data_IF_807046924578
#
_entry.id   IF_807046924578
#
_cell.length_a   1.000
_cell.length_b   1.000
_cell.length_c   1.000
_cell.angle_alpha   90.00
_cell.angle_beta   90.00
_cell.angle_gamma   90.00
#
_symmetry.space_group_name_H-M   'P 1'
#
loop_
_entity.id
_entity.type
_entity.pdbx_description
1 polymer ?
#
# COMPACT_ATOMS: atom_id res chain seq x y z
N UNK A 1 -17.82 48.76 12.18
CA UNK A 1 -16.76 48.62 11.74
C UNK A 1 -16.71 46.75 11.98
N UNK A 2 -16.50 46.82 13.57
CA UNK A 2 -16.36 45.61 14.18
C UNK A 2 -16.90 44.64 14.13
N UNK A 3 -18.29 45.16 14.42
CA UNK A 3 -19.24 43.79 14.53
C UNK A 3 -19.32 42.97 12.98
N UNK A 4 -19.30 43.58 11.86
CA UNK A 4 -18.81 43.00 10.73
C UNK A 4 -18.09 41.91 10.25
N UNK A 5 -16.50 42.73 10.89
CA UNK A 5 -15.32 42.03 10.88
C UNK A 5 -15.55 40.60 11.82
N UNK A 6 -16.38 40.75 13.09
CA UNK A 6 -16.45 39.73 13.92
C UNK A 6 -17.66 38.57 13.48
N UNK A 7 -18.07 38.75 12.77
CA UNK A 7 -19.59 37.95 11.91
C UNK A 7 -18.52 37.42 10.89
N UNK A 8 -18.05 37.89 9.90
CA UNK A 8 -17.00 37.41 8.95
C UNK A 8 -15.82 35.92 9.42
N UNK A 9 -15.28 36.74 10.55
CA UNK A 9 -14.17 35.72 11.54
C UNK A 9 -14.97 34.68 11.97
N UNK A 10 -15.92 34.92 12.77
CA UNK A 10 -17.15 33.49 13.18
C UNK A 10 -17.98 32.59 12.50
N UNK A 11 -18.39 33.38 11.44
CA UNK A 11 -18.69 32.51 10.46
C UNK A 11 -17.88 31.53 9.50
N UNK A 12 -16.50 31.60 9.29
CA UNK A 12 -16.14 30.74 9.13
C UNK A 12 -15.34 29.60 10.04
N UNK A 13 -14.92 30.16 10.79
CA UNK A 13 -14.50 29.30 12.12
C UNK A 13 -15.65 28.25 12.29
N UNK A 14 -17.09 28.93 12.74
CA UNK A 14 -18.53 28.07 12.50
C UNK A 14 -18.63 26.86 11.41
N UNK A 15 -18.54 27.18 10.42
CA UNK A 15 -18.27 26.76 9.17
C UNK A 15 -17.08 25.20 8.89
N UNK A 16 -16.07 25.85 9.25
CA UNK A 16 -14.94 24.80 9.70
C UNK A 16 -15.04 23.97 10.68
N UNK A 17 -15.78 24.36 11.42
CA UNK A 17 -15.75 23.10 12.96
C UNK A 17 -17.16 22.45 13.05
N UNK A 18 -17.89 22.70 11.52
CA UNK A 18 -18.96 21.83 11.59
C UNK A 18 -18.67 20.89 10.36
N UNK A 19 -17.39 21.26 9.25
CA UNK A 19 -17.05 20.48 8.40
C UNK A 19 -16.02 19.25 9.03
N UNK A 20 -15.39 19.87 10.30
CA UNK A 20 -15.02 18.80 10.60
C UNK A 20 -15.58 17.65 11.05
N UNK A 21 -16.57 18.40 12.17
CA UNK A 21 -17.69 17.15 12.73
C UNK A 21 -18.05 16.28 12.18
N UNK A 22 -18.50 16.42 10.73
CA UNK A 22 -19.04 16.07 9.31
C UNK A 22 -17.80 14.72 9.29
N UNK A 23 -16.26 15.30 9.08
CA UNK A 23 -15.56 14.06 8.98
C UNK A 23 -15.24 13.06 9.84
N UNK A 24 -15.14 13.35 10.93
CA UNK A 24 -15.16 12.26 12.13
C UNK A 24 -16.08 11.54 12.02
N UNK A 25 -17.41 12.02 12.15
CA UNK A 25 -18.65 10.89 11.91
C UNK A 25 -18.62 10.19 10.50
N UNK A 26 -17.99 10.40 9.84
CA UNK A 26 -18.04 9.79 8.61
C UNK A 26 -16.63 8.62 8.59
N UNK A 27 -15.28 9.12 9.39
CA UNK A 27 -14.63 8.20 9.74
C UNK A 27 -14.67 7.01 10.92
N UNK A 28 -15.84 7.58 11.62
CA UNK A 28 -15.88 6.59 12.72
C UNK A 28 -16.77 6.26 11.79
N UNK A 29 -17.47 5.81 10.87
CA UNK A 29 -18.69 4.75 10.43
C UNK A 29 -18.23 3.87 9.64
N UNK A 30 -17.16 4.83 8.28
CA UNK A 30 -16.03 3.78 7.67
C UNK A 30 -15.13 3.04 8.98
N UNK A 31 -14.91 3.37 9.98
CA UNK A 31 -14.09 2.41 10.47
C UNK A 31 -15.09 1.07 11.07
N UNK A 32 -16.14 1.27 12.07
CA UNK A 32 -17.21 0.55 11.96
C UNK A 32 -17.53 -0.25 10.99
N UNK A 33 -18.07 -0.14 9.55
CA UNK A 33 -18.12 -0.56 8.59
C UNK A 33 -16.43 -1.59 8.30
N UNK A 34 -15.93 -1.02 8.34
CA UNK A 34 -14.53 -1.58 8.27
C UNK A 34 -14.20 -3.07 9.51
N UNK A 35 -14.17 -2.82 10.02
CA UNK A 35 -14.38 -3.75 11.15
C UNK A 35 -15.20 -4.85 11.19
N UNK A 36 -16.49 -4.60 10.62
CA UNK A 36 -17.84 -5.41 10.23
C UNK A 36 -17.30 -6.22 9.44
N UNK A 37 -16.85 -6.13 8.10
CA UNK A 37 -16.41 -6.45 7.07
C UNK A 37 -15.19 -7.22 7.46
N UNK A 38 -14.12 -7.42 8.20
CA UNK A 38 -13.01 -7.73 8.35
C UNK A 38 -13.55 -8.75 9.26
N UNK A 39 -14.38 -9.07 10.27
CA UNK A 39 -15.05 -9.75 11.32
C UNK A 39 -15.90 -10.93 10.26
N UNK A 40 -17.04 -10.22 9.55
CA UNK A 40 -17.31 -11.71 7.94
C UNK A 40 -16.30 -11.77 7.27
N UNK A 41 -15.35 -11.57 6.50
CA UNK A 41 -14.25 -12.12 6.13
C UNK A 41 -13.17 -13.00 7.16
N UNK A 42 -13.70 -12.98 8.59
CA UNK A 42 -12.59 -13.84 9.76
C UNK A 42 -11.33 -12.77 9.36
N UNK A 43 -11.35 -11.98 9.20
CA UNK A 43 -9.70 -11.17 9.01
C UNK A 43 -9.58 -10.57 10.27
N UNK A 44 -7.91 -10.54 10.58
CA UNK A 44 -7.48 -9.82 12.19
C UNK A 44 -7.64 -8.03 11.70
N UNK A 45 -7.98 -7.53 12.65
CA UNK A 45 -8.03 -5.92 12.48
C UNK A 45 -6.89 -5.31 13.56
N UNK A 46 -5.87 -5.98 13.95
CA UNK A 46 -4.60 -5.81 14.50
C UNK A 46 -3.75 -4.68 13.52
N UNK A 47 -3.47 -5.23 12.05
CA UNK A 47 -3.26 -4.40 10.93
C UNK A 47 -3.65 -3.01 10.86
N UNK A 48 -5.12 -3.20 10.84
CA UNK A 48 -5.72 -1.66 11.51
C UNK A 48 -5.56 -0.80 12.51
N UNK A 49 -5.65 -1.33 13.14
CA UNK A 49 -5.15 -0.73 14.76
C UNK A 49 -4.08 -0.07 14.69
N UNK A 50 -3.23 -0.78 14.18
CA UNK A 50 -1.52 -0.64 14.30
C UNK A 50 -1.28 0.63 13.38
N UNK A 51 -2.15 0.44 11.75
CA UNK A 51 -1.81 1.79 11.18
C UNK A 51 -2.75 2.68 11.89
N UNK A 52 -3.41 2.61 12.41
CA UNK A 52 -3.89 4.08 13.38
C UNK A 52 -3.65 4.57 14.22
N UNK A 53 -2.52 3.60 15.17
CA UNK A 53 -1.65 3.69 15.95
C UNK A 53 -0.51 4.50 15.62
N UNK A 54 0.06 4.30 14.24
CA UNK A 54 1.17 5.49 13.98
C UNK A 54 0.37 6.47 13.06
N UNK A 55 -0.61 6.56 12.61
CA UNK A 55 -1.26 8.30 12.52
C UNK A 55 -1.81 8.60 13.70
N UNK A 56 -2.16 8.25 14.93
CA UNK A 56 -1.94 9.11 16.28
C UNK A 56 -0.83 9.22 17.26
N UNK A 57 0.15 9.02 16.63
CA UNK A 57 1.40 9.73 16.79
C UNK A 57 2.11 10.45 16.11
N UNK A 58 1.54 10.99 14.80
CA UNK A 58 1.51 12.31 14.22
C UNK A 58 1.35 13.51 14.88
N UNK A 59 -0.22 13.46 15.98
CA UNK A 59 -0.38 14.72 16.62
C UNK A 59 1.04 15.53 17.18
N UNK A 60 2.07 14.60 17.62
CA UNK A 60 3.07 15.10 18.70
C UNK A 60 4.22 15.75 17.58
N UNK A 61 4.40 15.51 16.31
CA UNK A 61 4.92 16.24 15.26
C UNK A 61 4.36 17.40 14.94
N UNK A 62 5.52 18.58 14.75
CA UNK A 62 5.13 19.41 14.03
C UNK A 62 3.82 19.13 12.88
N UNK A 63 3.28 20.59 12.26
CA UNK A 63 2.61 20.31 11.36
C UNK A 63 3.07 20.36 10.14
N UNK A 64 4.25 21.08 9.86
CA UNK A 64 5.20 20.33 8.51
C UNK A 64 5.83 19.42 8.38
N UNK A 65 5.83 18.25 9.25
CA UNK A 65 6.32 16.64 9.23
C UNK A 65 5.00 15.37 9.32
N UNK A 66 3.48 16.65 9.57
CA UNK A 66 2.33 15.77 9.73
C UNK A 66 2.02 15.07 8.10
N UNK A 67 1.77 14.01 8.05
CA UNK A 67 1.51 13.55 6.52
C UNK A 67 -0.14 13.90 6.24
N UNK A 68 0.17 14.41 4.66
CA UNK A 68 -1.29 14.85 4.32
C UNK A 68 -2.68 14.03 4.57
N UNK A 69 -2.60 12.80 4.60
CA UNK A 69 -3.12 12.08 5.13
C UNK A 69 -3.60 11.97 6.68
N UNK A 70 -3.17 12.35 7.33
CA UNK A 70 -3.22 12.63 9.29
C UNK A 70 -4.35 13.82 9.28
N UNK A 71 -3.85 15.15 8.04
CA UNK A 71 -4.99 15.88 8.23
C UNK A 71 -6.14 15.75 7.38
N UNK A 72 -6.36 14.73 6.47
CA UNK A 72 -7.59 14.35 5.51
C UNK A 72 -8.54 13.82 6.41
N UNK A 73 -7.73 12.66 7.21
CA UNK A 73 -8.74 12.17 8.63
C UNK A 73 -7.99 12.12 9.93
N UNK A 74 -8.70 12.79 10.00
CA UNK A 74 -8.43 13.12 11.89
C UNK A 74 -9.22 12.56 12.99
N UNK A 75 -8.91 13.03 13.92
CA UNK A 75 -9.60 11.83 15.47
C UNK A 75 -8.53 10.50 15.62
N UNK A 76 -7.72 10.64 15.20
CA UNK A 76 -6.83 8.86 15.16
C UNK A 76 -6.39 8.67 16.42
N UNK A 77 -6.92 9.34 18.00
CA UNK A 77 -6.38 9.08 18.51
C UNK A 77 -8.16 8.31 19.69
N UNK A 78 -9.11 8.97 19.42
CA UNK A 78 -10.43 8.29 19.76
C UNK A 78 -10.31 7.15 18.92
N UNK A 79 -10.22 7.29 17.44
CA UNK A 79 -10.65 6.22 16.97
C UNK A 79 -9.35 4.80 16.92
N UNK A 80 -8.52 4.67 17.31
CA UNK A 80 -7.54 3.91 17.93
C UNK A 80 -8.03 3.01 18.96
N UNK A 81 -8.68 3.79 19.68
CA UNK A 81 -9.39 3.56 21.34
C UNK A 81 -10.80 2.27 20.39
N UNK A 82 -11.36 2.87 19.53
CA UNK A 82 -12.52 2.01 19.47
C UNK A 82 -11.59 0.87 18.90
N UNK A 83 -10.69 0.89 18.19
CA UNK A 83 -9.93 -0.18 16.95
C UNK A 83 -9.61 -0.72 17.73
N UNK A 84 -8.93 -0.56 19.09
CA UNK A 84 -8.17 -1.56 20.25
C UNK A 84 -9.02 -2.14 20.63
N UNK A 85 -10.54 -1.30 21.45
CA UNK A 85 -11.29 -2.24 22.06
C UNK A 85 -11.68 -3.54 21.23
N UNK A 86 -12.22 -3.21 19.92
CA UNK A 86 -12.37 -4.31 18.74
C UNK A 86 -11.50 -5.55 18.55
N UNK A 87 -10.23 -4.98 18.74
CA UNK A 87 -9.31 -6.21 18.74
C UNK A 87 -9.28 -7.39 19.82
N UNK A 88 -9.68 -6.67 20.74
CA UNK A 88 -9.48 -7.12 22.33
C UNK A 88 -10.68 -7.92 22.50
N UNK A 89 -11.62 -7.47 21.34
CA UNK A 89 -12.98 -8.64 22.01
C UNK A 89 -13.25 -9.61 20.74
N UNK A 90 -13.02 -9.65 19.68
CA UNK A 90 -12.72 -9.93 18.14
C UNK A 90 -11.90 -11.83 18.43
N UNK A 91 -12.52 -12.31 17.93
CA UNK A 91 -12.52 -13.80 17.94
C UNK A 91 -11.18 -13.87 16.79
N UNK A 92 -10.90 -13.23 15.80
CA UNK A 92 -10.29 -12.94 14.77
C UNK A 92 -8.89 -12.51 14.56
N UNK A 93 -8.85 -11.96 16.11
CA UNK A 93 -7.94 -11.24 16.20
C UNK A 93 -5.99 -11.85 16.09
N UNK A 94 -6.21 -13.12 16.03
CA UNK A 94 -4.99 -13.79 16.16
C UNK A 94 -5.41 -15.06 14.61
N UNK A 95 -5.83 -14.60 13.78
CA UNK A 95 -5.80 -14.70 12.48
C UNK A 95 -4.73 -14.32 12.14
N UNK A 96 -4.23 -15.38 11.52
CA UNK A 96 -2.75 -14.93 10.35
C UNK A 96 -3.53 -14.66 9.41
N UNK A 97 -2.59 -13.92 8.27
CA UNK A 97 -3.21 -13.60 6.79
C UNK A 97 -2.66 -14.81 6.04
N UNK A 98 -3.54 -15.36 5.36
CA UNK A 98 -3.09 -16.58 4.54
C UNK A 98 -1.60 -16.54 4.08
N UNK A 99 -0.85 -18.14 3.73
CA UNK A 99 0.25 -17.96 2.71
C UNK A 99 0.39 -16.90 1.21
N UNK A 100 -0.96 -17.09 0.63
CA UNK A 100 -1.12 -16.39 -0.60
C UNK A 100 -1.47 -15.13 -0.61
N UNK A 101 -1.97 -14.21 0.69
CA UNK A 101 -2.05 -12.60 1.28
C UNK A 101 -0.47 -12.85 1.67
N UNK A 102 -0.14 -13.41 2.60
CA UNK A 102 1.59 -13.39 2.90
C UNK A 102 2.45 -12.96 1.57
N UNK A 103 2.04 -14.05 0.70
CA UNK A 103 3.25 -14.22 -0.51
C UNK A 103 2.79 -12.81 -1.66
N UNK A 104 1.78 -12.38 -1.65
CA UNK A 104 1.73 -10.83 -2.67
C UNK A 104 1.64 -9.70 -2.09
N UNK A 105 1.44 -9.72 -0.77
CA UNK A 105 1.91 -8.77 -0.31
C UNK A 105 3.44 -8.32 -0.11
N UNK A 106 4.07 -9.50 -0.09
CA UNK A 106 5.59 -9.70 -0.02
C UNK A 106 6.08 -9.01 -1.93
N UNK A 107 5.27 -9.56 -2.40
CA UNK A 107 5.95 -9.43 -3.97
C UNK A 107 5.75 -7.99 -4.09
N UNK A 108 4.64 -7.77 -3.88
CA UNK A 108 4.22 -6.07 -3.91
C UNK A 108 4.68 -5.18 -3.76
N UNK A 109 5.48 -5.34 -2.22
CA UNK A 109 6.38 -4.61 -1.71
C UNK A 109 8.01 -4.49 -2.19
N UNK A 110 8.27 -5.85 -2.84
CA UNK A 110 9.53 -6.03 -4.00
C UNK A 110 8.86 -5.57 -5.30
N UNK A 111 7.91 -5.58 -6.01
CA UNK A 111 7.66 -4.28 -6.98
C UNK A 111 7.79 -3.02 -6.82
N UNK A 112 6.94 -2.78 -5.81
CA UNK A 112 7.02 -1.21 -5.40
C UNK A 112 8.41 -0.67 -5.41
N UNK A 113 9.32 -1.51 -4.12
CA UNK A 113 10.71 -1.34 -4.21
C UNK A 113 11.51 -0.86 -5.78
N UNK A 114 11.48 -2.24 -6.31
CA UNK A 114 11.61 -2.42 -7.50
C UNK A 114 11.43 -0.94 -8.91
N UNK A 115 10.59 -0.40 -8.52
CA UNK A 115 9.90 0.94 -9.63
C UNK A 115 10.41 2.26 -8.87
N UNK A 116 10.24 2.23 -7.58
CA UNK A 116 10.10 3.75 -7.16
C UNK A 116 11.50 4.27 -6.13
N UNK A 117 12.57 2.81 -6.09
CA UNK A 117 14.15 3.20 -5.94
C UNK A 117 14.49 3.69 -7.34
N UNK A 118 15.65 4.15 -6.89
CA UNK A 118 16.62 4.23 -7.75
C UNK A 118 17.28 2.51 -8.69
N UNK A 119 17.21 2.43 -9.52
CA UNK A 119 18.23 0.85 -10.29
C UNK A 119 19.08 0.19 -9.84
N UNK A 120 20.02 1.28 -9.64
CA UNK A 120 21.24 0.73 -9.74
C UNK A 120 21.30 0.45 -7.65
N UNK A 121 20.16 1.30 -6.87
CA UNK A 121 20.27 0.84 -5.59
C UNK A 121 19.68 -0.90 -5.27
N UNK A 122 18.61 -0.54 -6.02
CA UNK A 122 17.71 -2.05 -6.29
C UNK A 122 19.11 -3.52 -6.52
N UNK A 123 19.91 -3.28 -7.77
CA UNK A 123 20.64 -4.33 -8.02
C UNK A 123 22.27 -4.36 -6.97
N UNK A 124 22.32 -3.00 -6.47
CA UNK A 124 23.11 -3.19 -5.32
C UNK A 124 23.22 -4.03 -4.17
N UNK A 125 21.76 -4.27 -3.92
CA UNK A 125 20.50 -4.57 -2.63
C UNK A 125 20.55 -5.99 -3.00
N UNK A 126 20.41 -6.39 -4.73
CA UNK A 126 20.73 -8.13 -4.66
C UNK A 126 18.74 -7.85 -4.51
N UNK A 127 17.97 -6.94 -5.64
CA UNK A 127 16.72 -7.23 -5.39
C UNK A 127 15.80 -6.74 -3.87
N UNK A 128 16.85 -6.49 -3.14
CA UNK A 128 16.05 -5.88 -1.54
C UNK A 128 16.43 -6.75 -0.02
N UNK A 129 16.66 -6.09 0.91
CA UNK A 129 16.82 -7.09 1.96
C UNK A 129 15.61 -8.33 2.79
N UNK A 130 15.71 -9.34 2.77
CA UNK A 130 14.63 -9.94 3.87
C UNK A 130 13.75 -10.31 2.81
N UNK A 131 13.82 -9.95 0.87
CA UNK A 131 12.81 -10.98 0.09
C UNK A 131 13.33 -12.01 -0.33
N UNK A 132 12.01 -12.54 -0.58
CA UNK A 132 12.20 -14.19 -0.93
C UNK A 132 13.07 -14.05 -2.35
N UNK A 133 13.49 -15.22 -2.62
CA UNK A 133 14.47 -15.38 -3.78
C UNK A 133 13.67 -15.01 -5.07
N UNK A 134 12.45 -15.37 -5.19
CA UNK A 134 11.51 -15.16 -6.44
C UNK A 134 11.13 -13.93 -6.67
N UNK A 135 10.93 -12.90 -5.16
CA UNK A 135 10.57 -11.83 -5.50
C UNK A 135 12.11 -10.81 -5.27
N UNK A 136 13.08 -11.14 -4.87
CA UNK A 136 14.17 -10.74 -5.48
C UNK A 136 14.70 -10.30 -6.74
N UNK A 137 14.46 -11.87 -7.52
CA UNK A 137 14.62 -12.20 -9.05
C UNK A 137 13.71 -11.34 -9.82
N UNK A 138 12.17 -11.17 -9.02
CA UNK A 138 11.17 -10.61 -10.17
C UNK A 138 11.45 -8.83 -9.81
N UNK A 139 11.98 -8.08 -8.59
CA UNK A 139 12.92 -6.86 -8.17
C UNK A 139 14.22 -6.58 -9.35
N UNK A 140 15.20 -8.04 -9.46
CA UNK A 140 16.30 -7.42 -10.09
C UNK A 140 16.04 -7.25 -12.03
N UNK A 141 14.49 -8.11 -12.44
CA UNK A 141 14.33 -8.25 -13.47
C UNK A 141 13.68 -6.58 -13.91
N UNK A 142 13.06 -5.98 -12.68
CA UNK A 142 12.25 -4.46 -13.30
C UNK A 142 13.41 -3.59 -13.44
N UNK A 143 14.19 -4.22 -12.01
CA UNK A 143 15.60 -2.58 -12.03
C UNK A 143 16.42 -2.85 -13.37
N UNK A 144 16.92 -3.98 -13.58
CA UNK A 144 17.65 -4.07 -15.38
C UNK A 144 16.73 -3.71 -16.19
N UNK A 145 15.53 -3.65 -16.58
CA UNK A 145 14.46 -3.28 -17.28
C UNK A 145 14.92 -1.80 -17.88
N UNK A 146 14.91 -1.32 -16.60
CA UNK A 146 14.77 0.08 -15.89
C UNK A 146 15.87 0.58 -16.77
N UNK A 147 17.08 -0.24 -16.49
CA UNK A 147 18.54 0.34 -16.70
C UNK A 147 18.66 0.26 -18.61
N UNK A 148 17.92 -0.56 -19.50
CA UNK A 148 18.09 -0.61 -20.65
C UNK A 148 18.66 -2.03 -20.88
N UNK A 149 18.75 -2.55 -19.60
CA UNK A 149 19.91 -4.29 -19.58
C UNK A 149 18.34 -4.85 -20.01
N UNK A 150 17.76 -4.92 -21.10
CA UNK A 150 16.69 -6.25 -21.74
C UNK A 150 16.99 -7.45 -21.43
N UNK A 151 18.29 -8.04 -21.67
CA UNK A 151 18.54 -9.68 -21.96
C UNK A 151 18.82 -10.10 -20.26
N UNK A 152 19.41 -9.24 -19.01
CA UNK A 152 19.12 -9.81 -17.85
C UNK A 152 17.90 -9.55 -17.42
N UNK A 153 17.30 -8.54 -17.99
CA UNK A 153 15.44 -8.50 -17.53
C UNK A 153 15.08 -9.83 -17.83
N UNK A 154 14.89 -10.26 -18.98
CA UNK A 154 14.48 -11.51 -19.93
C UNK A 154 14.92 -12.86 -19.09
N UNK A 155 15.85 -12.92 -18.71
CA UNK A 155 17.08 -14.11 -17.99
C UNK A 155 16.34 -14.07 -16.44
N UNK A 156 15.99 -13.36 -16.02
CA UNK A 156 15.29 -13.37 -14.57
C UNK A 156 13.75 -13.65 -14.95
N UNK A 157 13.34 -13.29 -15.91
CA UNK A 157 11.79 -13.38 -16.05
C UNK A 157 11.65 -15.24 -16.49
N UNK A 158 11.96 -15.54 -17.56
CA UNK A 158 12.50 -16.77 -17.62
C UNK A 158 12.81 -18.13 -16.61
N UNK A 159 13.64 -17.49 -15.73
CA UNK A 159 13.85 -18.26 -14.70
C UNK A 159 12.34 -18.49 -14.10
N UNK A 160 11.19 -16.96 -13.42
CA UNK A 160 10.12 -16.90 -12.65
C UNK A 160 9.24 -17.98 -13.81
N UNK A 161 9.07 -17.49 -14.69
CA UNK A 161 7.97 -18.51 -15.54
C UNK A 161 8.33 -19.63 -15.79
N UNK A 162 9.43 -20.67 -15.53
CA UNK A 162 9.78 -21.59 -15.42
C UNK A 162 9.43 -22.36 -14.11
N UNK A 163 9.51 -21.76 -12.99
CA UNK A 163 8.65 -22.19 -12.08
C UNK A 163 7.15 -21.66 -11.33
N UNK A 164 6.84 -20.79 -12.13
CA UNK A 164 5.60 -20.21 -12.00
C UNK A 164 4.90 -20.01 -13.18
N UNK A 165 4.52 -21.07 -13.87
CA UNK A 165 4.32 -20.66 -15.23
C UNK A 165 2.66 -20.16 -15.78
N UNK A 166 2.09 -20.47 -14.60
CA UNK A 166 0.49 -19.98 -14.78
C UNK A 166 0.62 -18.23 -13.97
N UNK A 167 1.31 -17.52 -13.26
CA UNK A 167 1.68 -16.47 -12.80
C UNK A 167 1.17 -15.25 -13.27
N UNK A 168 0.15 -14.52 -13.54
CA UNK A 168 -0.43 -13.30 -15.07
C UNK A 168 0.67 -12.27 -14.40
N UNK A 169 1.08 -12.05 -13.10
CA UNK A 169 1.87 -10.69 -13.13
C UNK A 169 3.54 -10.80 -13.06
N UNK A 170 3.76 -12.09 -13.76
CA UNK A 170 5.08 -12.91 -14.39
C UNK A 170 4.78 -12.67 -16.29
N UNK A 171 3.91 -13.02 -16.59
CA UNK A 171 3.83 -12.93 -17.71
C UNK A 171 3.24 -11.48 -18.39
N UNK A 172 2.52 -10.38 -17.49
CA UNK A 172 2.44 -9.27 -17.67
C UNK A 172 3.57 -8.24 -18.02
N UNK A 173 5.04 -8.61 -16.71
CA UNK A 173 5.95 -8.44 -17.01
C UNK A 173 6.76 -8.87 -17.89
N UNK A 174 7.09 -9.85 -18.69
CA UNK A 174 7.65 -10.68 -19.74
C UNK A 174 7.29 -10.40 -20.86
N UNK A 175 6.03 -9.80 -20.78
CA UNK A 175 4.92 -9.77 -22.12
C UNK A 175 5.47 -7.93 -22.40
N UNK A 176 5.69 -6.78 -21.42
CA UNK A 176 6.80 -5.68 -21.24
C UNK A 176 7.52 -5.78 -21.90
N UNK A 177 8.60 -6.71 -21.33
CA UNK A 177 10.32 -6.66 -22.03
C UNK A 177 10.28 -7.56 -23.37
N UNK A 178 9.41 -8.52 -24.29
CA UNK A 178 9.31 -9.16 -24.95
C UNK A 178 8.73 -7.71 -25.90
N UNK A 179 8.23 -6.64 -25.75
CA UNK A 179 7.72 -6.02 -26.39
C UNK A 179 8.56 -4.55 -26.49
N UNK A 180 10.02 -4.28 -25.73
CA UNK A 180 11.04 -3.41 -25.49
C UNK A 180 11.74 -3.94 -26.53
N UNK A 181 11.61 -5.53 -26.60
CA UNK A 181 12.71 -6.27 -27.17
C UNK A 181 12.62 -6.53 -29.03
N UNK A 182 11.23 -5.42 -29.49
CA UNK A 182 10.71 -5.68 -30.53
C UNK A 182 10.48 -6.79 -31.11
N UNK A 183 9.88 -7.70 -29.94
CA UNK A 183 8.85 -8.97 -30.13
C UNK A 183 7.32 -8.89 -29.66
N UNK A 184 7.12 -8.36 -30.62
CA UNK A 184 5.56 -8.15 -30.76
C UNK A 184 4.42 -9.19 -30.52
N UNK A 185 4.87 -9.99 -31.22
CA UNK A 185 4.03 -11.41 -31.52
C UNK A 185 4.30 -12.18 -30.47
N UNK A 186 5.77 -12.31 -29.96
CA UNK A 186 5.54 -13.14 -28.46
C UNK A 186 5.35 -12.81 -27.36
N UNK A 187 4.84 -11.04 -27.11
CA UNK A 187 4.47 -10.17 -26.07
C UNK A 187 3.66 -10.30 -26.48
N UNK A 188 2.33 -10.40 -27.02
CA UNK A 188 0.90 -10.81 -27.43
C UNK A 188 0.60 -11.76 -27.29
N UNK A 189 1.25 -13.37 -26.93
CA UNK A 189 1.25 -14.28 -26.68
C UNK A 189 1.43 -14.79 -25.15
N UNK A 190 2.44 -13.91 -24.84
CA UNK A 190 2.50 -13.58 -22.92
C UNK A 190 1.40 -13.50 -22.15
N UNK A 191 1.21 -12.12 -22.49
CA UNK A 191 -0.16 -11.28 -22.23
C UNK A 191 -1.64 -12.19 -22.39
N UNK A 192 -1.95 -13.24 -23.10
CA UNK A 192 -3.15 -14.03 -23.32
C UNK A 192 -2.56 -15.25 -22.57
N UNK A 193 -1.71 -15.71 -22.03
CA UNK A 193 -1.03 -16.86 -21.02
C UNK A 193 -2.21 -17.31 -19.82
#
# INVERSE_FOLDING_TARGET
GDAAAGVLIGGSDRANRVFLSSVRRNESVADEIGLALMDKAALSSVGLRNVMQRMARQRALPESRQSIYYSTHPASAERLQALQDHVNLSPHSANAPSSDMTRLYARMISKMFAWTENPQRVLNKNGGTNARADDRRYALAIASYRQGDLRSALDHMEYLLSAYPDDPFFHEFHGDILFALARPGDAAAALEA
#
